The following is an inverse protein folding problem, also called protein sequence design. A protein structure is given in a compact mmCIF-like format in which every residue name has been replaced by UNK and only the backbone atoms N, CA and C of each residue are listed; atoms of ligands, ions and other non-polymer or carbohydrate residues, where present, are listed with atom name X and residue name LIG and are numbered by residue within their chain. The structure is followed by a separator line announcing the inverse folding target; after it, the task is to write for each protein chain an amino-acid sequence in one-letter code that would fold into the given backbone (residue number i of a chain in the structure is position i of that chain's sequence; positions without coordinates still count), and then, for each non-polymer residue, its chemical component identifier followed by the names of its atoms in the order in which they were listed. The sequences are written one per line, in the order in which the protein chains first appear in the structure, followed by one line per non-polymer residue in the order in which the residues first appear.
data_IF_997328154873
#
_entry.id   IF_997328154873
#
_cell.length_a   1.000
_cell.length_b   1.000
_cell.length_c   1.000
_cell.angle_alpha   90.00
_cell.angle_beta   90.00
_cell.angle_gamma   90.00
#
_symmetry.space_group_name_H-M   'P 1'
#
loop_
_entity.id
_entity.type
_entity.pdbx_description
1 polymer ?
#
# COMPACT_ATOMS: atom_id res chain seq x y z
N UNK A 1 15.79 20.58 15.66
CA UNK A 1 16.38 20.44 14.64
C UNK A 1 15.89 21.18 13.44
N UNK A 2 15.22 22.31 13.74
CA UNK A 2 15.44 23.18 12.60
C UNK A 2 16.67 23.65 12.35
N UNK A 3 17.67 24.39 13.39
CA UNK A 3 18.63 24.77 13.38
C UNK A 3 19.60 24.10 12.48
N UNK A 4 19.41 22.84 12.01
CA UNK A 4 20.53 21.73 11.26
C UNK A 4 20.90 22.26 9.74
N UNK A 5 21.44 21.96 9.32
CA UNK A 5 21.46 22.03 7.51
C UNK A 5 20.78 20.71 7.16
N UNK A 6 19.40 21.15 5.87
CA UNK A 6 19.15 20.04 5.39
C UNK A 6 19.76 18.49 5.15
N UNK A 7 21.14 18.55 4.77
CA UNK A 7 21.51 17.43 4.70
C UNK A 7 22.07 16.72 5.76
N UNK A 8 22.12 17.17 7.04
CA UNK A 8 21.97 16.66 8.39
C UNK A 8 20.51 16.34 8.98
N UNK A 9 19.44 17.10 8.56
CA UNK A 9 18.23 16.62 8.93
C UNK A 9 18.22 15.09 8.27
N UNK A 10 18.65 15.78 6.92
CA UNK A 10 17.91 14.05 6.06
C UNK A 10 18.51 12.88 6.40
N UNK A 11 19.66 12.87 6.94
CA UNK A 11 20.56 11.74 7.46
C UNK A 11 19.69 11.62 8.47
N UNK A 12 19.55 12.48 9.39
CA UNK A 12 18.87 11.76 10.79
C UNK A 12 17.72 11.11 10.84
N UNK A 13 16.51 11.76 9.36
CA UNK A 13 15.45 10.94 8.79
C UNK A 13 15.50 9.82 8.60
N UNK A 14 16.85 9.55 7.96
CA UNK A 14 17.18 7.90 7.50
C UNK A 14 17.21 6.82 8.36
N UNK A 15 17.31 7.45 9.56
CA UNK A 15 17.32 6.66 10.64
C UNK A 15 15.76 5.98 11.40
N UNK A 16 14.91 7.27 11.09
CA UNK A 16 13.38 7.18 11.74
C UNK A 16 12.72 5.64 11.19
N UNK A 17 12.07 5.53 11.57
CA UNK A 17 10.98 4.20 11.45
C UNK A 17 9.62 5.04 10.57
N UNK A 18 8.89 4.95 9.87
CA UNK A 18 8.26 5.05 9.04
C UNK A 18 6.57 5.29 10.32
N UNK A 19 6.65 4.83 10.86
CA UNK A 19 5.44 5.49 11.60
C UNK A 19 6.13 7.10 12.46
N UNK A 20 7.61 6.83 12.96
CA UNK A 20 7.94 8.09 13.47
C UNK A 20 8.30 9.15 12.32
N UNK A 21 8.51 9.16 10.81
CA UNK A 21 8.48 9.60 10.01
C UNK A 21 7.09 11.06 10.05
N UNK A 22 5.62 9.71 9.85
CA UNK A 22 4.92 9.99 9.80
C UNK A 22 4.07 11.05 10.60
N UNK A 23 5.00 10.84 12.16
CA UNK A 23 4.54 12.13 13.59
C UNK A 23 4.96 12.97 13.13
N UNK A 24 6.70 13.27 12.86
CA UNK A 24 7.01 14.46 12.75
C UNK A 24 6.75 14.93 11.21
N UNK A 25 6.15 14.59 10.21
CA UNK A 25 5.39 14.87 8.89
C UNK A 25 4.13 15.68 9.47
N UNK A 26 3.26 15.30 10.74
CA UNK A 26 2.17 15.95 11.22
C UNK A 26 2.42 16.78 12.20
N UNK A 27 3.96 17.23 12.64
CA UNK A 27 3.97 18.23 13.74
C UNK A 27 3.99 19.39 13.47
N UNK A 28 4.40 19.77 12.06
CA UNK A 28 4.48 20.94 11.74
C UNK A 28 4.48 21.07 10.36
N UNK A 29 4.19 22.17 9.42
CA UNK A 29 4.56 22.24 7.68
C UNK A 29 5.91 22.33 7.60
N UNK A 30 6.52 22.89 8.13
CA UNK A 30 8.21 22.80 7.63
C UNK A 30 8.48 21.29 7.84
N UNK A 31 8.28 20.36 8.58
CA UNK A 31 8.73 18.80 8.13
C UNK A 31 8.15 18.27 7.47
N UNK A 32 6.64 18.63 6.88
CA UNK A 32 5.70 18.22 5.65
C UNK A 32 6.57 18.58 4.34
N UNK A 33 6.91 19.98 4.63
CA UNK A 33 7.33 20.08 3.22
C UNK A 33 8.99 19.91 3.20
N UNK A 34 9.61 19.43 4.47
CA UNK A 34 10.73 18.96 4.29
C UNK A 34 10.98 17.64 4.08
N UNK A 35 9.91 16.46 4.14
CA UNK A 35 10.01 14.97 4.04
C UNK A 35 9.63 15.07 2.77
N UNK A 36 8.55 15.90 2.02
CA UNK A 36 7.66 15.16 0.76
C UNK A 36 9.42 16.44 0.14
N UNK A 37 10.34 16.79 0.29
CA UNK A 37 11.42 17.52 -0.57
C UNK A 37 12.15 16.16 -0.63
N UNK A 38 11.89 15.46 0.42
CA UNK A 38 13.41 14.25 0.20
C UNK A 38 12.49 13.21 0.34
N UNK A 39 11.89 12.79 -0.09
CA UNK A 39 10.87 11.58 -0.06
C UNK A 39 10.91 10.02 -0.92
N UNK A 40 11.89 10.12 -1.58
CA UNK A 40 13.08 9.31 -2.30
C UNK A 40 14.13 9.27 -1.83
N UNK A 41 14.60 10.08 -1.18
CA UNK A 41 15.98 9.54 0.33
C UNK A 41 15.91 9.32 1.24
N UNK A 42 14.60 9.62 1.76
CA UNK A 42 13.84 8.88 3.14
C UNK A 42 12.92 7.62 3.09
N UNK A 43 13.47 6.75 4.22
CA UNK A 43 13.52 6.02 4.66
C UNK A 43 11.50 5.31 4.30
N UNK A 44 11.78 4.45 2.89
CA UNK A 44 10.46 3.72 2.37
C UNK A 44 11.35 2.34 3.65
N UNK A 45 10.18 1.71 4.38
CA UNK A 45 10.43 0.29 4.63
C UNK A 45 10.87 -0.51 3.57
N UNK A 46 12.31 -0.88 3.99
CA UNK A 46 12.53 -2.20 2.97
C UNK A 46 11.81 -3.11 3.28
N UNK A 47 11.11 -3.81 2.24
CA UNK A 47 10.78 -5.23 2.34
C UNK A 47 11.46 -6.23 1.21
N UNK A 48 11.38 -7.13 1.65
CA UNK A 48 11.78 -8.19 0.48
C UNK A 48 11.09 -8.93 -0.11
N UNK A 49 9.96 -8.85 -0.05
CA UNK A 49 8.81 -9.58 -1.12
C UNK A 49 7.08 -8.79 -0.36
N UNK A 50 6.38 -7.91 -1.32
CA UNK A 50 5.28 -8.41 -1.64
C UNK A 50 4.41 -9.23 -2.06
N UNK A 51 3.94 -9.81 -1.84
CA UNK A 51 2.98 -10.83 -2.48
C UNK A 51 1.11 -10.53 -2.31
N UNK A 52 0.33 -11.04 -3.38
CA UNK A 52 -1.08 -11.13 -2.72
C UNK A 52 -1.35 -12.10 -2.37
N UNK A 53 -2.47 -12.70 -1.61
CA UNK A 53 -2.70 -14.20 -1.34
C UNK A 53 -3.94 -13.95 -1.30
N UNK A 54 -4.53 -15.28 -1.52
CA UNK A 54 -5.93 -15.30 -1.83
C UNK A 54 -6.59 -16.14 -0.45
N UNK A 55 -6.95 -15.35 0.71
CA UNK A 55 -7.57 -16.02 2.17
C UNK A 55 -8.75 -17.04 1.97
N UNK A 56 -8.25 -18.24 1.91
CA UNK A 56 -9.18 -18.87 2.07
C UNK A 56 -9.40 -19.11 3.47
N UNK A 57 -10.52 -19.26 3.81
CA UNK A 57 -11.41 -18.84 4.92
C UNK A 57 -10.56 -20.34 6.11
N UNK A 58 -9.90 -21.08 5.79
CA UNK A 58 -9.17 -22.18 6.28
C UNK A 58 -7.77 -21.80 6.52
N UNK A 59 -6.97 -21.18 5.90
CA UNK A 59 -5.50 -20.60 6.06
C UNK A 59 -5.47 -19.42 7.28
N UNK A 60 -6.90 -18.42 7.38
CA UNK A 60 -6.50 -17.15 8.50
C UNK A 60 -6.13 -17.19 9.52
N UNK A 61 -6.18 -18.85 10.63
CA UNK A 61 -5.63 -18.91 11.55
C UNK A 61 -4.18 -19.20 12.17
N UNK A 62 -3.67 -18.81 10.97
CA UNK A 62 -1.73 -19.05 10.96
C UNK A 62 -1.06 -17.34 10.87
N UNK A 63 -2.26 -16.27 10.16
CA UNK A 63 -1.44 -14.90 10.26
C UNK A 63 -2.44 -14.08 11.43
N UNK A 64 -1.36 -13.29 11.65
CA UNK A 64 -1.66 -11.84 12.34
C UNK A 64 -1.81 -10.96 11.55
N UNK A 65 -2.95 -10.58 11.45
CA UNK A 65 -3.67 -9.58 10.50
C UNK A 65 -3.15 -8.02 11.25
N UNK A 66 -2.53 -7.46 10.66
CA UNK A 66 -2.29 -5.76 10.47
C UNK A 66 -3.17 -5.26 10.36
N UNK A 67 -4.10 -4.57 11.47
CA UNK A 67 -5.04 -3.77 10.74
C UNK A 67 -4.02 -2.15 11.30
N UNK A 68 -4.41 -1.14 10.44
CA UNK A 68 -4.18 -0.46 10.52
C UNK A 68 -4.34 0.85 11.50
N UNK A 69 -3.87 1.54 12.48
CA UNK A 69 -4.35 2.27 13.74
C UNK A 69 -5.54 2.99 12.98
N UNK A 70 -6.18 3.01 13.61
CA UNK A 70 -7.76 4.04 13.42
C UNK A 70 -7.44 5.31 12.94
N UNK A 71 -6.04 5.82 13.83
CA UNK A 71 -5.94 7.17 13.43
C UNK A 71 -5.21 7.67 12.32
N UNK A 72 -4.66 6.77 11.48
CA UNK A 72 -4.20 6.48 10.38
C UNK A 72 -5.36 6.98 9.39
N UNK A 73 -6.35 6.52 9.23
CA UNK A 73 -7.10 6.53 8.48
C UNK A 73 -8.65 7.52 8.84
N UNK A 74 -8.64 8.33 9.85
CA UNK A 74 -9.58 9.01 10.77
C UNK A 74 -9.16 10.84 9.81
N UNK A 75 -9.38 10.57 8.71
CA UNK A 75 -9.01 11.98 8.11
C UNK A 75 -10.12 12.27 7.06
N UNK A 76 -10.46 13.77 7.35
CA UNK A 76 -11.47 14.46 6.41
C UNK A 76 -11.57 14.06 4.95
N UNK A 77 -12.37 13.64 4.21
CA UNK A 77 -12.54 13.87 2.58
C UNK A 77 -13.48 14.85 2.31
N UNK A 78 -13.06 15.47 1.35
CA UNK A 78 -14.55 15.98 0.27
C UNK A 78 -15.32 15.58 0.46
N UNK A 79 -16.62 16.35 -0.04
CA UNK A 79 -17.97 15.79 -0.15
C UNK A 79 -17.66 15.57 -1.94
N UNK A 80 -16.81 15.61 -2.67
CA UNK A 80 -17.10 15.52 -3.89
C UNK A 80 -16.84 14.29 -4.38
N UNK A 81 -15.23 14.08 -3.32
CA UNK A 81 -14.61 12.38 -2.61
C UNK A 81 -15.69 11.40 -2.71
N UNK A 82 -16.27 12.08 -0.98
CA UNK A 82 -16.93 11.01 -1.10
C UNK A 82 -17.96 10.41 -1.73
N UNK A 83 -18.81 11.35 -2.44
CA UNK A 83 -19.78 11.17 -3.59
C UNK A 83 -19.37 10.03 -4.35
N UNK A 84 -18.07 10.02 -5.05
CA UNK A 84 -17.16 9.68 -6.55
C UNK A 84 -16.85 8.10 -5.13
N UNK A 85 -16.54 8.08 -4.36
CA UNK A 85 -16.44 6.85 -3.65
C UNK A 85 -17.45 6.24 -3.41
N UNK A 86 -18.95 7.39 -2.85
CA UNK A 86 -20.16 6.05 -2.84
C UNK A 86 -20.70 5.43 -4.65
N UNK A 87 -20.52 6.21 -5.41
CA UNK A 87 -20.96 5.58 -6.57
C UNK A 87 -20.05 4.66 -7.29
N UNK A 88 -18.40 4.07 -6.68
CA UNK A 88 -17.65 3.25 -6.56
C UNK A 88 -18.20 2.34 -5.67
N UNK A 89 -18.62 2.67 -5.12
CA UNK A 89 -19.37 1.22 -4.16
C UNK A 89 -20.62 0.56 -4.78
N UNK A 90 -21.72 1.62 -5.10
CA UNK A 90 -22.78 1.24 -5.73
C UNK A 90 -22.63 0.17 -6.96
N UNK A 91 -21.53 0.73 -8.23
CA UNK A 91 -20.97 -0.01 -9.07
C UNK A 91 -19.87 -1.15 -8.62
N UNK A 92 -19.91 -1.51 -7.49
CA UNK A 92 -19.42 -2.64 -7.41
C UNK A 92 -17.72 -2.64 -7.80
N UNK A 93 -17.08 -1.62 -7.64
CA UNK A 93 -15.69 -1.71 -8.57
C UNK A 93 -14.90 -2.53 -7.41
N UNK A 94 -13.93 -3.35 -7.70
CA UNK A 94 -13.30 -4.43 -7.32
C UNK A 94 -12.17 -3.52 -6.57
N UNK A 95 -11.36 -3.75 -5.59
CA UNK A 95 -10.06 -3.60 -5.44
C UNK A 95 -8.85 -4.21 -5.99
N UNK A 96 -9.15 -5.39 -6.18
CA UNK A 96 -8.45 -6.46 -7.60
C UNK A 96 -9.04 -7.06 -8.72
N UNK A 97 -8.14 -6.76 -9.81
CA UNK A 97 -8.38 -7.97 -10.71
C UNK A 97 -7.96 -9.34 -10.21
N UNK A 98 -8.41 -10.21 -11.22
CA UNK A 98 -8.39 -11.37 -10.37
C UNK A 98 -8.78 -12.68 -11.82
N UNK A 99 -8.50 -13.84 -11.72
CA UNK A 99 -8.68 -14.81 -12.99
C UNK A 99 -9.74 -15.58 -11.68
N UNK A 100 -10.24 -15.59 -10.84
CA UNK A 100 -10.96 -16.13 -10.39
C UNK A 100 -12.38 -15.09 -10.10
N UNK A 101 -13.40 -16.29 -10.04
CA UNK A 101 -14.49 -15.72 -9.26
C UNK A 101 -14.31 -16.08 -8.15
N UNK A 102 -13.94 -14.49 -7.32
CA UNK A 102 -13.70 -14.81 -6.18
C UNK A 102 -14.73 -13.83 -5.44
N UNK A 103 -15.40 -14.08 -4.27
CA UNK A 103 -15.51 -13.41 -3.17
C UNK A 103 -14.83 -13.36 -2.46
N UNK A 104 -13.51 -13.36 -2.63
CA UNK A 104 -12.70 -14.02 -0.94
C UNK A 104 -11.84 -12.72 -0.39
N UNK A 105 -11.69 -12.60 0.32
CA UNK A 105 -10.57 -11.41 0.94
C UNK A 105 -9.32 -12.03 0.27
N UNK A 106 -8.88 -10.26 -0.07
CA UNK A 106 -7.22 -10.66 -0.71
C UNK A 106 -6.46 -10.17 0.57
N UNK A 107 -5.21 -10.88 0.53
CA UNK A 107 -4.28 -10.70 2.05
C UNK A 107 -3.02 -10.10 1.14
N UNK A 108 -2.65 -8.97 1.54
CA UNK A 108 -1.09 -8.21 0.90
C UNK A 108 -0.60 -9.12 2.28
N UNK A 109 0.78 -10.08 2.08
CA UNK A 109 1.88 -10.03 2.66
C UNK A 109 2.62 -9.49 2.39
N UNK A 110 3.63 -8.77 3.68
CA UNK A 110 5.17 -8.05 3.07
C UNK A 110 6.17 -8.58 3.84
N UNK A 111 7.08 -8.97 3.93
CA UNK A 111 8.08 -10.01 4.40
C UNK A 111 9.51 -9.25 4.54
N UNK A 112 9.84 -9.20 6.06
CA UNK A 112 11.12 -8.42 5.98
C UNK A 112 12.09 -9.58 6.57
N UNK A 113 12.98 -10.03 6.35
CA UNK A 113 13.63 -10.94 6.67
C UNK A 113 15.30 -9.78 7.55
N UNK A 114 15.09 -10.40 9.04
CA UNK A 114 15.73 -10.63 9.78
C UNK A 114 16.43 -11.80 9.73
N UNK A 115 17.79 -12.10 9.73
CA UNK A 115 18.67 -13.25 9.85
C UNK A 115 17.95 -14.44 10.97
N UNK A 116 17.29 -14.92 10.48
CA UNK A 116 16.64 -16.41 11.61
C UNK A 116 15.12 -16.45 11.91
N UNK A 117 14.77 -15.25 11.54
CA UNK A 117 13.07 -14.74 12.07
C UNK A 117 12.55 -14.08 11.22
N UNK A 118 11.57 -14.80 9.99
CA UNK A 118 10.79 -14.43 9.22
C UNK A 118 9.17 -13.48 9.83
N UNK A 119 9.78 -12.12 9.73
CA UNK A 119 8.70 -11.15 10.32
C UNK A 119 7.94 -11.09 9.57
N UNK A 120 5.98 -11.22 9.13
CA UNK A 120 5.33 -11.45 8.22
C UNK A 120 4.08 -10.36 8.63
N UNK A 121 4.48 -9.17 7.57
CA UNK A 121 3.05 -8.29 7.97
C UNK A 121 1.69 -8.63 6.82
N UNK A 122 0.71 -8.71 7.66
CA UNK A 122 -0.76 -9.56 6.48
C UNK A 122 -1.33 -8.15 7.07
N UNK A 123 -1.69 -7.32 5.90
CA UNK A 123 -2.94 -6.48 5.57
C UNK A 123 -4.34 -7.26 4.62
N UNK A 124 -5.27 -6.88 5.56
CA UNK A 124 -6.49 -7.43 4.97
C UNK A 124 -7.59 -6.76 3.74
N UNK A 125 -7.61 -6.77 2.94
CA UNK A 125 -8.48 -5.53 2.08
C UNK A 125 -9.39 -6.34 1.68
N UNK A 126 -10.56 -5.78 1.74
CA UNK A 126 -12.03 -6.25 1.00
C UNK A 126 -11.80 -6.23 -0.43
N UNK A 127 -11.87 -7.21 -1.22
CA UNK A 127 -11.93 -7.32 -2.56
C UNK A 127 -13.35 -6.31 -3.42
N UNK A 128 -14.29 -6.57 -2.48
CA UNK A 128 -15.66 -5.40 -2.71
C UNK A 128 -15.63 -4.29 -1.67
N UNK A 129 -15.22 -3.50 -1.36
CA UNK A 129 -15.45 -2.34 -0.46
C UNK A 129 -17.09 -2.25 0.01
N UNK A 130 -17.34 -2.16 0.88
CA UNK A 130 -18.97 -2.04 1.29
C UNK A 130 -19.56 -0.51 1.90
N UNK A 131 -18.81 0.19 1.76
CA UNK A 131 -18.97 1.45 2.95
C UNK A 131 -17.72 2.48 2.79
N UNK A 132 -17.87 3.91 3.35
CA UNK A 132 -16.64 4.67 3.05
C UNK A 132 -15.95 4.45 3.95
N UNK A 133 -15.68 3.56 4.69
CA UNK A 133 -15.08 3.39 6.30
C UNK A 133 -13.55 1.78 5.42
N UNK A 134 -14.35 1.03 4.47
CA UNK A 134 -13.28 0.67 3.96
C UNK A 134 -12.62 0.71 2.87
N UNK A 135 -13.10 1.89 1.88
CA UNK A 135 -12.43 2.73 1.23
C UNK A 135 -11.42 3.27 2.11
N UNK A 136 -11.49 4.02 3.32
CA UNK A 136 -10.52 4.56 3.84
C UNK A 136 -9.34 3.89 4.30
N UNK A 137 -9.51 2.68 4.64
CA UNK A 137 -8.62 1.98 5.35
C UNK A 137 -7.63 1.42 3.59
N UNK A 138 -8.63 0.89 2.95
CA UNK A 138 -7.76 0.75 1.49
C UNK A 138 -7.09 1.62 1.36
N UNK A 139 -7.26 2.90 0.71
CA UNK A 139 -6.48 4.00 0.58
C UNK A 139 -5.35 4.06 1.57
N UNK A 140 -5.30 3.90 2.99
CA UNK A 140 -4.76 4.31 4.00
C UNK A 140 -3.58 3.30 3.50
N UNK A 141 -3.48 1.47 3.50
CA UNK A 141 -3.00 1.14 3.06
C UNK A 141 -2.16 0.68 1.85
N UNK A 142 -2.94 1.17 0.91
CA UNK A 142 -2.08 1.43 -0.17
C UNK A 142 -1.01 2.58 -0.43
N UNK A 143 -1.49 3.50 0.19
CA UNK A 143 -0.77 4.73 0.85
C UNK A 143 0.73 4.39 1.11
N UNK A 144 0.56 3.60 2.76
CA UNK A 144 2.10 2.62 2.91
C UNK A 144 2.32 1.64 2.07
N UNK A 145 2.20 1.19 1.34
CA UNK A 145 2.38 0.22 0.60
C UNK A 145 3.43 0.74 -0.61
N UNK A 146 2.12 2.15 -1.46
CA UNK A 146 3.64 2.90 -2.56
C UNK A 146 4.13 3.74 -1.84
N UNK A 147 4.51 3.41 -0.68
CA UNK A 147 5.48 4.24 0.71
C UNK A 147 6.52 3.22 0.83
N UNK A 148 6.50 1.90 0.43
CA UNK A 148 7.69 1.21 0.92
C UNK A 148 8.49 0.84 -0.57
N UNK A 149 9.40 0.00 -0.59
CA UNK A 149 10.85 -0.87 -1.28
C UNK A 149 10.57 -2.24 -1.41
N UNK A 150 10.39 -2.78 -2.35
CA UNK A 150 10.29 -4.08 -2.28
C UNK A 150 11.17 -4.94 -2.86
N UNK A 151 12.30 -5.83 -2.14
CA UNK A 151 12.93 -6.24 -3.51
C UNK A 151 12.13 -7.31 -4.49
N UNK A 152 11.24 -7.86 -3.84
CA UNK A 152 10.40 -8.63 -5.26
C UNK A 152 8.49 -8.30 -4.94
N UNK A 153 8.61 -8.19 -5.92
CA UNK A 153 6.97 -8.39 -6.38
C UNK A 153 5.92 -9.28 -7.04
N UNK A 154 5.46 -9.92 -6.32
CA UNK A 154 4.79 -11.44 -6.34
C UNK A 154 3.76 -10.97 -6.72
N UNK A 155 2.81 -11.12 -7.85
CA UNK A 155 1.32 -11.30 -8.47
C UNK A 155 0.63 -12.57 -9.04
N UNK A 156 0.30 -13.42 -8.01
CA UNK A 156 -0.17 -14.84 -9.05
C UNK A 156 -1.61 -14.25 -9.34
N UNK A 157 -2.27 -14.16 -10.59
CA UNK A 157 -3.51 -14.30 -10.95
C UNK A 157 -4.21 -13.01 -10.58
N UNK A 158 -3.61 -12.42 -9.58
CA UNK A 158 -4.57 -10.74 -8.91
C UNK A 158 -3.40 -9.93 -9.12
N UNK A 159 -4.46 -8.71 -9.32
CA UNK A 159 -3.25 -7.49 -9.91
C UNK A 159 -4.15 -6.44 -8.40
N UNK A 160 -3.75 -5.32 -8.12
CA UNK A 160 -4.43 -4.31 -8.53
C UNK A 160 -5.43 -3.68 -8.68
N UNK A 161 -6.93 -2.89 -8.77
CA UNK A 161 -7.81 -2.40 -10.30
C UNK A 161 -7.48 -1.33 -9.93
N UNK A 162 -6.72 -0.44 -11.40
CA UNK A 162 -6.22 0.48 -11.51
C UNK A 162 -7.30 1.70 -11.70
N UNK A 163 -8.71 1.11 -11.88
CA UNK A 163 -9.51 2.57 -11.76
C UNK A 163 -9.98 2.55 -10.21
N UNK A 164 -9.47 1.31 -9.68
CA UNK A 164 -10.11 1.63 -7.75
C UNK A 164 -8.76 2.52 -7.42
N UNK A 165 -7.46 1.86 -7.69
CA UNK A 165 -6.20 2.61 -7.43
C UNK A 165 -6.04 4.30 -7.84
N UNK A 166 -7.88 4.63 -9.18
CA UNK A 166 -7.55 6.38 -9.85
C UNK A 166 -8.92 6.59 -8.68
N UNK A 167 -9.65 5.71 -8.21
CA UNK A 167 -11.13 6.51 -7.52
C UNK A 167 -10.30 6.21 -6.31
N UNK A 168 -9.42 6.32 -5.30
CA UNK A 168 -8.81 6.33 -4.38
C UNK A 168 -8.29 7.38 -3.69
N UNK A 169 -7.52 7.37 -5.19
CA UNK A 169 -6.39 8.67 -4.84
C UNK A 169 -6.48 10.03 -6.07
N UNK A 170 -7.90 10.07 -6.45
CA UNK A 170 -8.14 10.86 -7.63
C UNK A 170 -7.87 12.15 -6.76
N UNK A 171 -7.73 12.74 -6.02
CA UNK A 171 -7.63 14.15 -5.51
C UNK A 171 -6.60 14.55 -5.07
N UNK A 172 -5.45 13.17 -5.02
CA UNK A 172 -4.05 13.63 -5.21
C UNK A 172 -3.54 14.50 -6.56
N UNK A 173 -3.65 15.51 -5.73
CA UNK A 173 -2.64 16.34 -6.81
C UNK A 173 -1.47 16.19 -7.52
N UNK A 174 -1.36 16.96 -8.71
CA UNK A 174 -0.33 16.23 -10.14
C UNK A 174 0.79 15.81 -9.44
N UNK A 175 1.46 15.84 -8.44
CA UNK A 175 2.72 15.64 -8.31
C UNK A 175 3.21 14.93 -7.43
N UNK A 176 2.45 14.13 -7.34
CA UNK A 176 3.70 12.63 -6.58
C UNK A 176 2.78 11.47 -7.61
N UNK A 177 3.53 10.74 -8.31
CA UNK A 177 2.91 9.47 -8.86
C UNK A 177 2.78 8.07 -8.11
N UNK A 178 1.75 7.49 -7.47
CA UNK A 178 1.87 6.51 -6.83
C UNK A 178 2.65 5.90 -7.57
N UNK A 179 3.77 4.75 -7.08
CA UNK A 179 4.22 4.31 -7.90
C UNK A 179 4.71 3.12 -6.66
N UNK A 180 4.53 1.74 -7.15
CA UNK A 180 5.31 0.62 -6.30
C UNK A 180 6.60 0.65 -6.76
N UNK A 181 7.59 0.75 -5.42
CA UNK A 181 8.85 0.76 -5.32
C UNK A 181 9.31 -0.38 -5.53
N UNK A 182 10.23 -1.28 -6.08
CA UNK A 182 10.77 -2.72 -6.26
C UNK A 182 11.92 -2.47 -7.13
N UNK A 183 12.55 -3.57 -7.25
CA UNK A 183 13.93 -4.28 -7.64
C UNK A 183 13.22 -5.02 -8.72
N UNK A 184 12.54 -5.86 -8.69
CA UNK A 184 11.76 -6.58 -9.19
C UNK A 184 10.12 -7.20 -9.47
N UNK A 185 9.64 -7.22 -10.48
CA UNK A 185 8.47 -7.13 -10.14
C UNK A 185 7.42 -8.80 -11.17
N UNK A 186 6.81 -9.82 -10.50
CA UNK A 186 6.13 -11.05 -11.73
C UNK A 186 4.98 -11.01 -11.60
N UNK A 187 4.36 -10.99 -12.91
CA UNK A 187 3.23 -11.32 -12.56
C UNK A 187 2.81 -12.80 -13.20
N UNK A 188 2.27 -13.61 -12.61
CA UNK A 188 2.24 -15.43 -13.07
C UNK A 188 0.29 -15.60 -13.44
N UNK A 189 0.42 -15.27 -14.82
CA UNK A 189 -0.65 -15.49 -15.29
C UNK A 189 -1.05 -17.21 -15.88
N UNK A 190 -1.96 -17.73 -15.60
CA UNK A 190 -2.11 -19.18 -16.06
C UNK A 190 -3.14 -18.92 -17.43
N UNK A 191 -2.34 -18.96 -18.47
CA UNK A 191 -3.13 -19.04 -19.49
C UNK A 191 -3.67 -20.73 -19.49
N UNK A 192 -4.95 -20.89 -19.79
CA UNK A 192 -5.52 -21.72 -20.18
C UNK A 192 -5.31 -22.87 -20.83
N UNK A 193 -3.86 -22.81 -21.70
CA UNK A 193 -3.42 -23.34 -22.61
C UNK A 193 -1.67 -23.37 -22.60
N UNK A 194 -0.72 -22.16 -21.96
CA UNK A 194 0.52 -22.54 -21.68
C UNK A 194 0.81 -20.86 -20.62
N UNK A 195 1.98 -21.80 -20.16
CA UNK A 195 2.42 -20.85 -19.33
C UNK A 195 3.50 -19.60 -19.54
N UNK A 196 3.51 -18.68 -19.06
CA UNK A 196 4.46 -17.50 -20.13
C UNK A 196 4.66 -16.50 -18.56
N UNK A 197 5.67 -16.75 -18.81
CA UNK A 197 6.29 -15.54 -17.38
C UNK A 197 6.38 -14.02 -17.70
N UNK A 198 5.93 -13.13 -18.00
CA UNK A 198 6.08 -11.41 -17.47
C UNK A 198 7.02 -11.05 -16.64
N UNK A 199 7.95 -10.92 -17.16
CA UNK A 199 8.80 -9.50 -16.43
C UNK A 199 7.90 -7.86 -16.42
N UNK A 200 7.79 -7.91 -15.06
CA UNK A 200 7.18 -6.44 -15.27
C UNK A 200 8.01 -5.48 -15.25
N UNK A 201 9.33 -4.77 -15.99
CA UNK A 201 10.14 -3.31 -15.53
C UNK A 201 11.06 -3.79 -14.64
#
# INVERSE_FOLDING_TARGET
MRFLSPEVQLDIFKWLTFKQLIYIQQTNNFYKIFLNKYEDKLARKKFDKLEILYGNEGSSSYYEFFEPDPKLYDFQISEQLEKKWKCGIENSIPMFLSDFDTNMNIVVCELEQYSYHEESYYSQLPNLPKNIEDMKIARCILEQLFNCFFEFVQLDKVIFNPQMIKLLFDENKPNMPLQLHCQSAHLFILNKSDNFYWNLF
#
